data_IF_436103131937
#
_entry.id   IF_436103131937
#
_cell.length_a   1.000
_cell.length_b   1.000
_cell.length_c   1.000
_cell.angle_alpha   90.00
_cell.angle_beta   90.00
_cell.angle_gamma   90.00
#
_symmetry.space_group_name_H-M   'P 1'
#
loop_
_entity.id
_entity.type
_entity.pdbx_description
1 polymer ?
#
# COMPACT_ATOMS: atom_id res chain seq x y z
N UNK A 1 -21.60 64.21 -24.35
CA UNK A 1 -20.26 63.65 -24.68
C UNK A 1 -20.45 63.25 -22.47
N UNK A 2 -20.14 62.32 -22.42
CA UNK A 2 -20.02 62.29 -21.07
C UNK A 2 -19.26 60.73 -20.60
N UNK A 3 -18.07 61.32 -20.14
CA UNK A 3 -17.11 60.07 -19.94
C UNK A 3 -17.21 59.19 -18.66
N UNK A 4 -17.25 58.01 -19.00
CA UNK A 4 -17.32 57.18 -18.24
C UNK A 4 -15.96 56.82 -17.31
N UNK A 5 -15.79 56.45 -16.22
CA UNK A 5 -14.63 56.36 -15.67
C UNK A 5 -14.35 55.14 -15.83
N UNK A 6 -13.00 54.83 -15.47
CA UNK A 6 -11.91 53.26 -15.94
C UNK A 6 -12.77 51.60 -15.81
N UNK A 7 -13.67 51.20 -16.13
CA UNK A 7 -13.85 49.84 -15.57
C UNK A 7 -12.06 48.70 -15.95
N UNK A 8 -11.15 48.93 -14.74
CA UNK A 8 -9.74 48.53 -15.10
C UNK A 8 -9.60 47.83 -13.89
N UNK A 9 -10.07 48.19 -12.63
CA UNK A 9 -9.79 47.45 -11.14
C UNK A 9 -10.55 46.77 -10.82
N UNK A 10 -11.65 45.72 -11.32
CA UNK A 10 -12.37 44.61 -10.29
C UNK A 10 -11.78 43.50 -10.70
N UNK A 11 -11.04 43.14 -11.44
CA UNK A 11 -10.36 41.85 -11.86
C UNK A 11 -9.67 40.84 -11.05
N UNK A 12 -8.97 42.35 -9.49
CA UNK A 12 -7.64 41.50 -8.63
C UNK A 12 -7.99 41.48 -7.39
N UNK A 13 -9.42 41.46 -6.85
CA UNK A 13 -9.75 40.63 -5.62
C UNK A 13 -10.26 39.25 -5.70
N UNK A 14 -10.05 38.01 -5.97
CA UNK A 14 -9.96 36.88 -5.31
C UNK A 14 -8.73 35.86 -5.36
N UNK A 15 -7.82 36.81 -4.67
CA UNK A 15 -6.80 35.41 -4.72
C UNK A 15 -6.82 35.33 -2.66
N UNK A 16 -8.06 34.71 -2.52
CA UNK A 16 -8.01 32.96 -1.91
C UNK A 16 -7.15 32.63 -1.95
N UNK A 17 -6.02 32.88 -0.91
CA UNK A 17 -4.85 32.51 -0.88
C UNK A 17 -5.54 30.81 -0.40
N UNK A 18 -5.45 29.96 -1.42
CA UNK A 18 -5.25 28.64 -0.95
C UNK A 18 -3.60 28.57 -1.16
N UNK A 19 -3.40 27.16 0.30
CA UNK A 19 -1.65 26.72 -0.07
C UNK A 19 -1.23 26.51 -1.50
N UNK A 20 0.25 26.97 -1.36
CA UNK A 20 1.38 27.19 -2.07
C UNK A 20 1.55 26.38 -3.29
N UNK A 21 0.29 25.68 -3.34
CA UNK A 21 0.42 24.11 -4.35
C UNK A 21 1.00 24.56 -5.64
N UNK A 22 1.73 23.54 -6.14
CA UNK A 22 2.50 24.02 -7.20
C UNK A 22 1.59 23.87 -8.67
N UNK A 23 1.85 23.87 -9.75
CA UNK A 23 1.55 23.50 -10.80
C UNK A 23 1.14 22.04 -11.32
N UNK A 24 2.64 21.55 -11.10
CA UNK A 24 2.42 19.76 -10.96
C UNK A 24 1.67 19.35 -10.11
N UNK A 25 1.30 19.70 -8.46
CA UNK A 25 0.27 19.55 -7.77
C UNK A 25 -1.02 19.53 -8.43
N UNK A 26 -1.39 20.75 -8.65
CA UNK A 26 -2.83 21.02 -8.82
C UNK A 26 -2.89 20.20 -10.18
N UNK A 27 -2.04 19.97 -11.36
CA UNK A 27 -2.66 19.40 -12.59
C UNK A 27 -2.69 18.17 -11.96
N UNK A 28 -1.80 17.30 -11.35
CA UNK A 28 -2.16 15.53 -10.78
C UNK A 28 -3.44 15.37 -10.22
N UNK A 29 -3.22 16.50 -9.10
CA UNK A 29 -5.16 16.26 -8.08
C UNK A 29 -5.88 16.14 -9.06
N UNK A 30 -5.96 17.07 -10.43
CA UNK A 30 -7.01 17.48 -11.34
C UNK A 30 -7.28 16.19 -11.97
N UNK A 31 -6.35 15.45 -12.41
CA UNK A 31 -6.06 14.06 -12.91
C UNK A 31 -6.54 13.24 -12.02
N UNK A 32 -6.63 13.07 -10.65
CA UNK A 32 -6.65 12.19 -9.92
C UNK A 32 -7.92 12.22 -9.29
N UNK A 33 -8.91 13.30 -9.14
CA UNK A 33 -10.47 13.64 -8.96
C UNK A 33 -11.07 12.81 -10.42
N UNK A 34 -10.38 12.98 -11.40
CA UNK A 34 -11.30 12.98 -12.67
C UNK A 34 -10.48 10.93 -12.66
N UNK A 35 -9.97 10.38 -11.92
CA UNK A 35 -9.94 8.81 -12.15
C UNK A 35 -10.59 7.92 -11.08
N UNK A 36 -11.07 8.97 -9.78
CA UNK A 36 -11.40 8.61 -8.68
C UNK A 36 -13.34 8.44 -9.33
N UNK A 37 -13.37 9.66 -9.70
CA UNK A 37 -15.08 9.11 -10.04
C UNK A 37 -14.97 8.60 -11.07
N UNK A 38 -14.12 8.45 -12.00
CA UNK A 38 -14.48 7.12 -13.03
C UNK A 38 -14.01 5.46 -12.45
N UNK A 39 -13.27 5.09 -11.64
CA UNK A 39 -13.61 3.97 -10.82
C UNK A 39 -14.72 3.77 -10.16
N UNK A 40 -15.07 5.25 -9.79
CA UNK A 40 -16.68 4.60 -8.43
C UNK A 40 -17.58 4.86 -9.50
N UNK A 41 -17.71 4.87 -10.71
CA UNK A 41 -18.63 5.13 -11.55
C UNK A 41 -19.56 6.38 -10.64
N UNK A 42 -18.94 7.94 -10.57
CA UNK A 42 -19.48 8.69 -9.97
C UNK A 42 -18.67 9.84 -10.39
N UNK A 43 -18.64 10.53 -11.16
CA UNK A 43 -19.60 10.54 -12.58
C UNK A 43 -18.37 9.44 -13.61
N UNK A 44 -18.81 8.33 -14.60
CA UNK A 44 -17.02 8.15 -15.17
C UNK A 44 -17.07 9.13 -16.53
N UNK A 45 -15.53 8.86 -16.40
CA UNK A 45 -15.36 9.63 -17.31
C UNK A 45 -15.45 9.37 -18.62
N UNK A 46 -16.05 10.43 -19.67
CA UNK A 46 -16.18 10.28 -21.48
C UNK A 46 -14.53 10.40 -21.97
N UNK A 47 -14.49 9.87 -23.48
CA UNK A 47 -13.21 9.88 -24.10
C UNK A 47 -12.87 11.00 -24.03
N UNK A 48 -13.27 11.92 -24.30
CA UNK A 48 -12.38 13.31 -24.09
C UNK A 48 -11.94 13.49 -23.07
N UNK A 49 -12.34 13.38 -21.93
CA UNK A 49 -11.45 13.35 -20.60
C UNK A 49 -10.54 12.25 -20.32
N UNK A 50 -11.22 11.42 -20.37
CA UNK A 50 -9.96 10.00 -20.66
C UNK A 50 -8.92 10.78 -21.71
N UNK A 51 -8.22 10.60 -22.55
CA UNK A 51 -7.58 11.34 -23.12
C UNK A 51 -6.78 12.31 -22.56
N UNK A 52 -7.61 13.54 -22.30
CA UNK A 52 -6.74 14.58 -21.36
C UNK A 52 -6.30 13.68 -20.29
N UNK A 53 -6.55 13.45 -19.64
CA UNK A 53 -6.42 12.30 -17.66
C UNK A 53 -5.42 12.04 -18.29
N UNK A 54 -5.29 10.75 -19.60
CA UNK A 54 -4.46 10.01 -19.46
C UNK A 54 -3.01 10.95 -19.93
N UNK A 55 -3.34 12.38 -21.10
CA UNK A 55 -2.08 13.01 -21.11
C UNK A 55 -1.04 13.61 -19.95
N UNK A 56 -2.29 14.13 -18.92
CA UNK A 56 -1.82 14.55 -17.75
C UNK A 56 -1.03 13.59 -17.01
N UNK A 57 -1.85 12.02 -16.45
CA UNK A 57 -0.46 11.49 -16.08
C UNK A 57 0.77 10.67 -17.05
N UNK A 58 0.58 11.08 -18.02
CA UNK A 58 1.91 10.80 -18.41
C UNK A 58 2.81 11.44 -17.90
N UNK A 59 1.93 13.17 -18.59
CA UNK A 59 3.38 14.12 -17.94
C UNK A 59 3.63 14.36 -16.71
N UNK A 60 2.93 13.65 -15.30
CA UNK A 60 3.17 13.73 -14.23
C UNK A 60 4.79 12.50 -14.13
N UNK A 61 3.87 11.43 -14.80
CA UNK A 61 5.05 10.21 -14.56
C UNK A 61 6.16 10.65 -15.16
N UNK A 62 6.21 11.43 -16.45
CA UNK A 62 8.03 12.48 -16.85
C UNK A 62 8.92 13.03 -15.93
N UNK A 63 7.65 13.67 -15.32
CA UNK A 63 7.97 14.91 -14.27
C UNK A 63 8.87 13.71 -12.91
N UNK A 64 7.94 13.21 -12.75
CA UNK A 64 8.01 12.49 -11.38
C UNK A 64 9.40 11.87 -11.57
N UNK A 65 10.18 11.20 -12.46
CA UNK A 65 10.90 10.35 -13.04
C UNK A 65 12.10 11.33 -13.07
N UNK A 66 12.21 12.95 -13.73
CA UNK A 66 13.00 13.74 -14.07
C UNK A 66 13.50 14.99 -13.57
N UNK A 67 12.31 15.06 -12.62
CA UNK A 67 12.44 16.64 -12.08
C UNK A 67 12.13 16.73 -10.65
N UNK A 68 13.74 16.38 -9.86
CA UNK A 68 13.23 16.48 -8.37
C UNK A 68 12.76 16.87 -7.94
N UNK A 69 12.34 18.50 -8.27
CA UNK A 69 11.56 19.40 -7.29
C UNK A 69 10.13 18.96 -7.72
N UNK A 70 9.96 18.39 -8.84
CA UNK A 70 8.24 18.17 -8.99
C UNK A 70 7.98 17.10 -8.12
N UNK A 71 8.80 16.45 -8.50
CA UNK A 71 9.02 14.67 -7.64
C UNK A 71 8.44 14.79 -5.85
N UNK A 72 9.45 16.19 -5.29
CA UNK A 72 9.89 16.26 -3.99
C UNK A 72 8.29 16.90 -3.61
N UNK A 73 8.17 17.94 -4.37
CA UNK A 73 6.71 18.36 -4.03
C UNK A 73 5.69 17.98 -4.06
N UNK A 74 5.20 16.94 -5.02
CA UNK A 74 4.40 16.14 -5.00
C UNK A 74 4.48 14.75 -4.06
N UNK A 75 5.46 14.64 -3.97
CA UNK A 75 5.90 13.46 -2.30
C UNK A 75 5.10 13.47 -1.57
N UNK A 76 5.35 15.06 -1.08
CA UNK A 76 5.16 15.39 0.36
C UNK A 76 3.50 16.25 0.18
N UNK A 77 2.45 16.28 -0.43
CA UNK A 77 1.29 16.86 -1.11
C UNK A 77 0.33 15.37 -0.05
N UNK A 78 -0.48 15.22 0.89
CA UNK A 78 -0.85 14.28 1.76
C UNK A 78 -2.20 13.91 0.46
N UNK A 79 -2.88 15.11 0.23
CA UNK A 79 -4.32 14.89 -0.53
C UNK A 79 -4.04 13.90 -1.73
N UNK A 80 -2.50 14.00 -2.16
CA UNK A 80 -2.22 13.64 -3.50
C UNK A 80 -2.36 11.93 -3.45
N UNK A 81 -1.75 11.43 -2.30
CA UNK A 81 -0.86 9.94 -1.39
C UNK A 81 -3.19 9.64 -1.04
N UNK A 82 -3.78 10.26 -0.73
CA UNK A 82 -5.18 10.01 -0.30
C UNK A 82 -5.73 9.79 -1.52
N UNK A 83 -6.09 10.30 -2.58
CA UNK A 83 -6.48 10.22 -3.84
C UNK A 83 -5.86 8.71 -4.68
N UNK A 84 -3.98 8.75 -4.51
CA UNK A 84 -4.35 7.14 -4.71
C UNK A 84 -4.42 6.29 -4.12
N UNK A 85 -4.73 6.16 -3.24
CA UNK A 85 -5.41 5.41 -2.66
C UNK A 85 -7.02 4.98 -2.23
N UNK A 86 -7.81 5.95 -2.83
CA UNK A 86 -9.04 5.97 -2.87
C UNK A 86 -9.07 5.03 -4.44
N UNK A 87 -8.21 5.90 -5.54
CA UNK A 87 -8.34 5.11 -6.90
C UNK A 87 -7.83 3.58 -7.12
N UNK A 88 -6.75 3.06 -5.98
CA UNK A 88 -6.90 1.72 -6.22
C UNK A 88 -8.02 1.22 -5.13
N UNK A 89 -8.26 1.41 -4.16
CA UNK A 89 -9.04 0.63 -3.52
C UNK A 89 -10.40 0.95 -4.12
N UNK A 90 -10.92 1.59 -5.39
CA UNK A 90 -12.13 1.47 -6.28
C UNK A 90 -11.59 0.65 -7.33
N UNK A 91 -10.37 0.52 -8.12
CA UNK A 91 -9.97 -0.54 -9.03
C UNK A 91 -9.61 -1.30 -8.42
N UNK A 92 -9.20 -2.38 -7.63
CA UNK A 92 -8.90 -3.44 -7.28
C UNK A 92 -10.36 -4.21 -7.06
N UNK A 93 -10.80 -4.37 -6.20
CA UNK A 93 -12.52 -5.08 -6.38
C UNK A 93 -13.05 -5.07 -7.90
N UNK A 94 -12.70 -4.03 -8.43
CA UNK A 94 -13.46 -3.93 -9.88
C UNK A 94 -12.62 -5.05 -10.86
N UNK A 95 -11.23 -4.86 -10.70
CA UNK A 95 -10.72 -5.71 -11.66
C UNK A 95 -10.35 -6.96 -11.27
N UNK A 96 -10.78 -6.91 -10.28
CA UNK A 96 -10.68 -8.60 -9.77
C UNK A 96 -12.22 -9.45 -9.53
N UNK A 97 -13.18 -8.51 -10.01
CA UNK A 97 -14.71 -9.01 -10.39
C UNK A 97 -14.77 -9.02 -11.71
N UNK A 98 -14.04 -8.57 -12.66
CA UNK A 98 -13.62 -8.86 -14.19
C UNK A 98 -12.57 -9.80 -14.69
N UNK A 99 -11.30 -9.79 -13.95
CA UNK A 99 -10.50 -10.89 -14.28
C UNK A 99 -10.42 -12.31 -13.51
N UNK A 100 -10.99 -12.31 -12.46
CA UNK A 100 -10.83 -13.45 -11.59
C UNK A 100 -12.26 -14.26 -10.90
N UNK A 101 -13.21 -13.29 -10.91
CA UNK A 101 -14.67 -13.48 -10.82
C UNK A 101 -14.79 -12.96 -9.05
N UNK A 102 -16.40 -12.66 -8.53
CA UNK A 102 -16.72 -12.41 -7.53
C UNK A 102 -16.04 -12.46 -6.11
N UNK A 103 -15.76 -11.72 -5.47
CA UNK A 103 -14.95 -11.76 -4.22
C UNK A 103 -15.66 -12.89 -3.28
N UNK A 104 -17.30 -12.90 -2.99
CA UNK A 104 -17.50 -13.80 -2.59
C UNK A 104 -17.84 -15.58 -2.88
N UNK A 105 -16.93 -15.50 -4.10
CA UNK A 105 -17.00 -16.73 -4.54
C UNK A 105 -15.24 -17.32 -4.31
N UNK A 106 -14.28 -16.02 -4.31
CA UNK A 106 -13.04 -16.65 -3.47
C UNK A 106 -12.82 -17.17 -2.05
N UNK A 107 -13.72 -16.17 -1.50
CA UNK A 107 -14.22 -16.59 0.14
C UNK A 107 -14.73 -18.30 0.24
N UNK A 108 -14.89 -18.85 -0.54
CA UNK A 108 -15.84 -19.74 -0.48
C UNK A 108 -15.17 -21.04 -1.07
N UNK A 109 -14.78 -22.08 -0.20
CA UNK A 109 -13.65 -23.27 -0.69
C UNK A 109 -14.47 -24.17 -1.50
N UNK A 110 -15.98 -24.26 -1.30
CA UNK A 110 -16.48 -25.15 -2.29
C UNK A 110 -16.83 -24.33 -3.44
N UNK A 111 -17.13 -23.08 -3.59
CA UNK A 111 -17.79 -22.13 -4.73
C UNK A 111 -16.56 -21.30 -5.53
N UNK A 112 -15.13 -22.12 -5.41
CA UNK A 112 -13.78 -21.11 -6.08
C UNK A 112 -13.70 -21.24 -7.50
N UNK A 113 -13.19 -20.40 -8.02
CA UNK A 113 -13.65 -19.67 -9.33
C UNK A 113 -12.73 -20.57 -10.26
N UNK A 114 -13.21 -21.05 -11.07
CA UNK A 114 -12.08 -22.26 -12.17
C UNK A 114 -11.56 -21.41 -12.96
N UNK A 115 -10.57 -21.68 -13.37
CA UNK A 115 -9.14 -21.23 -14.37
C UNK A 115 -9.94 -20.34 -15.89
N UNK A 116 -10.90 -21.22 -16.38
CA UNK A 116 -11.84 -21.23 -17.55
C UNK A 116 -12.99 -19.84 -17.12
N UNK A 117 -13.37 -20.15 -16.12
CA UNK A 117 -14.41 -19.45 -15.70
C UNK A 117 -13.46 -17.46 -15.50
N UNK A 118 -12.62 -17.38 -15.09
CA UNK A 118 -11.71 -16.25 -14.95
C UNK A 118 -11.15 -16.01 -15.83
N UNK A 119 -10.47 -17.23 -17.34
CA UNK A 119 -10.59 -17.17 -18.59
C UNK A 119 -11.48 -16.24 -19.84
N UNK A 120 -12.88 -16.70 -19.53
CA UNK A 120 -14.07 -16.22 -20.08
C UNK A 120 -14.30 -14.94 -19.40
N UNK A 121 -14.00 -14.30 -18.16
CA UNK A 121 -14.31 -12.86 -17.79
C UNK A 121 -13.29 -12.13 -18.20
N UNK A 122 -11.96 -12.45 -18.03
CA UNK A 122 -10.92 -11.85 -19.20
C UNK A 122 -11.15 -11.14 -20.58
N UNK A 123 -11.49 -12.73 -21.04
CA UNK A 123 -11.88 -12.27 -22.50
C UNK A 123 -13.56 -11.36 -22.99
N UNK A 124 -14.49 -11.65 -22.00
CA UNK A 124 -14.99 -10.76 -22.29
C UNK A 124 -14.98 -9.17 -21.66
N UNK A 125 -14.25 -8.96 -21.11
CA UNK A 125 -14.07 -7.12 -20.59
C UNK A 125 -12.65 -6.95 -20.70
N UNK A 126 -11.80 -7.62 -21.79
CA UNK A 126 -10.43 -6.97 -22.00
C UNK A 126 -10.50 -5.62 -22.37
N UNK A 127 -11.18 -4.96 -23.24
CA UNK A 127 -11.24 -3.86 -23.12
C UNK A 127 -10.49 -2.78 -22.80
N UNK A 128 -11.58 -2.58 -21.36
CA UNK A 128 -11.79 -2.16 -20.06
C UNK A 128 -10.76 -2.61 -19.04
N UNK A 129 -10.37 -3.88 -19.03
CA UNK A 129 -8.95 -4.46 -18.33
C UNK A 129 -8.33 -3.62 -18.55
N UNK A 130 -7.65 -3.87 -19.63
CA UNK A 130 -6.49 -2.95 -20.28
C UNK A 130 -6.33 -2.27 -20.20
N UNK A 131 -7.23 -1.14 -20.40
CA UNK A 131 -7.42 0.41 -20.17
C UNK A 131 -7.01 0.34 -18.75
N UNK A 132 -7.75 -0.01 -17.71
CA UNK A 132 -8.15 0.42 -16.54
C UNK A 132 -6.11 0.08 -16.11
N UNK A 133 -5.49 -1.06 -16.51
CA UNK A 133 -4.15 -1.87 -15.81
C UNK A 133 -3.09 -1.02 -16.22
N UNK A 134 -3.26 -0.22 -17.55
CA UNK A 134 -2.50 0.32 -18.11
C UNK A 134 -2.23 2.22 -17.59
N UNK A 135 -3.44 2.06 -16.33
CA UNK A 135 -3.42 3.41 -16.42
C UNK A 135 -2.87 3.64 -14.89
N UNK A 136 -3.21 2.37 -14.40
CA UNK A 136 -2.77 2.00 -12.61
C UNK A 136 -1.21 1.81 -12.38
N UNK A 137 -0.65 1.45 -13.84
CA UNK A 137 1.28 1.09 -14.05
C UNK A 137 1.58 2.34 -14.01
N UNK A 138 0.42 3.09 -14.67
CA UNK A 138 1.80 4.35 -14.70
C UNK A 138 1.19 5.31 -12.92
N UNK A 139 0.35 5.21 -12.43
CA UNK A 139 -0.47 5.80 -11.02
C UNK A 139 1.03 4.92 -10.04
N UNK A 140 1.34 3.61 -9.97
CA UNK A 140 1.88 2.89 -9.32
C UNK A 140 3.43 3.33 -9.52
N UNK A 141 3.82 3.44 -11.07
CA UNK A 141 4.96 4.15 -11.11
C UNK A 141 5.51 5.93 -11.01
N UNK A 142 4.27 6.33 -11.08
CA UNK A 142 4.87 7.77 -10.28
C UNK A 142 4.63 7.53 -8.30
N UNK A 143 3.44 6.74 -8.01
CA UNK A 143 3.88 6.49 -6.40
C UNK A 143 5.73 5.70 -6.06
N UNK A 144 6.01 5.26 -6.71
CA UNK A 144 7.25 4.79 -6.72
C UNK A 144 8.14 5.67 -7.28
N UNK A 145 8.25 6.45 -8.39
CA UNK A 145 9.47 7.64 -8.08
C UNK A 145 8.99 8.46 -6.66
N UNK A 146 7.79 8.88 -6.11
CA UNK A 146 7.32 9.76 -4.58
C UNK A 146 8.40 9.17 -4.39
N UNK A 147 8.53 7.79 -3.85
CA UNK A 147 9.37 7.90 -2.81
C UNK A 147 10.98 7.47 -2.55
N UNK A 148 11.51 8.37 -3.82
CA UNK A 148 13.02 8.35 -4.37
C UNK A 148 13.19 9.94 -3.91
N UNK A 149 13.02 10.26 -2.84
CA UNK A 149 13.49 11.48 -2.40
C UNK A 149 14.84 11.95 -1.38
N UNK A 150 15.32 12.99 -0.99
CA UNK A 150 16.63 13.03 -0.35
C UNK A 150 16.09 12.85 1.58
N UNK A 151 14.88 13.33 1.61
CA UNK A 151 14.19 12.48 2.91
C UNK A 151 13.41 11.67 2.47
N UNK A 152 13.38 10.25 2.08
CA UNK A 152 12.66 8.78 1.50
C UNK A 152 11.75 8.72 2.61
N UNK A 153 12.36 8.78 4.05
CA UNK A 153 10.86 8.55 5.42
C UNK A 153 10.16 9.32 5.65
N UNK A 154 9.95 11.00 4.79
CA UNK A 154 8.76 11.37 5.08
C UNK A 154 7.39 11.24 4.00
N UNK A 155 7.76 11.02 2.76
CA UNK A 155 6.94 10.23 1.98
C UNK A 155 6.41 8.78 2.23
N UNK A 156 7.24 7.90 3.12
CA UNK A 156 7.34 6.52 3.34
C UNK A 156 6.47 6.72 4.46
N UNK A 157 6.43 7.33 5.46
CA UNK A 157 5.40 8.09 6.53
C UNK A 157 3.80 8.26 5.77
N UNK A 158 4.03 8.98 5.37
CA UNK A 158 2.61 9.34 4.50
C UNK A 158 1.97 8.38 3.41
N UNK A 159 2.73 7.75 2.60
CA UNK A 159 2.17 6.45 2.30
C UNK A 159 1.38 5.30 3.14
N UNK A 160 2.26 5.22 4.45
CA UNK A 160 1.77 4.18 5.61
C UNK A 160 0.65 5.13 6.36
N UNK A 161 0.40 5.67 6.89
CA UNK A 161 -0.47 6.79 7.24
C UNK A 161 -1.66 6.83 6.64
N UNK A 162 -1.92 6.89 5.19
CA UNK A 162 -3.02 6.90 4.20
C UNK A 162 -3.23 5.68 3.95
N UNK A 163 -2.50 4.88 3.90
CA UNK A 163 -2.72 2.99 3.77
C UNK A 163 -2.67 2.59 2.11
N UNK A 164 -1.72 3.64 1.67
CA UNK A 164 -1.41 3.27 0.09
C UNK A 164 -0.60 2.07 -0.17
N UNK A 165 0.41 1.75 0.94
CA UNK A 165 1.07 0.54 1.83
C UNK A 165 0.06 -0.71 1.32
N UNK A 166 -1.33 -0.80 2.06
CA UNK A 166 -2.32 -1.66 2.02
C UNK A 166 -2.78 -1.79 0.79
N UNK A 167 -3.02 -1.21 -0.20
CA UNK A 167 -3.29 -0.62 -1.54
C UNK A 167 -2.31 -1.32 -2.58
N UNK A 168 -0.60 -1.31 -2.54
CA UNK A 168 0.07 -1.97 -3.01
C UNK A 168 0.32 -3.14 -2.43
N UNK A 169 0.14 -3.93 -1.40
CA UNK A 169 -0.22 -5.45 -1.02
C UNK A 169 -1.21 -6.07 -1.58
N UNK A 170 -2.60 -5.61 -1.39
CA UNK A 170 -3.82 -5.84 -2.12
C UNK A 170 -4.16 -5.98 -4.08
N UNK A 171 -2.97 -4.97 -4.33
CA UNK A 171 -2.50 -5.11 -6.10
C UNK A 171 -1.95 -5.97 -5.90
N UNK A 172 -0.23 -6.59 -4.99
CA UNK A 172 0.08 -7.45 -5.60
C UNK A 172 -0.44 -8.89 -5.50
N UNK A 173 -1.41 -9.08 -4.23
CA UNK A 173 -1.94 -10.35 -4.27
C UNK A 173 -2.83 -10.17 -5.20
N UNK A 174 -3.41 -9.62 -5.98
CA UNK A 174 -4.32 -9.53 -7.22
C UNK A 174 -3.39 -9.93 -8.61
N UNK A 175 -2.33 -9.68 -8.66
CA UNK A 175 -1.41 -9.78 -9.79
C UNK A 175 -0.93 -10.97 -9.42
N UNK A 176 -0.62 -11.97 -8.53
CA UNK A 176 -0.47 -12.91 -8.50
C UNK A 176 -1.68 -13.79 -8.83
N UNK A 177 -2.91 -13.62 -8.46
CA UNK A 177 -3.92 -14.44 -8.63
C UNK A 177 -4.10 -14.34 -9.96
N UNK A 178 -4.04 -13.84 -10.79
CA UNK A 178 -4.35 -13.59 -12.47
C UNK A 178 -3.08 -14.21 -12.97
N UNK A 179 -1.91 -13.68 -12.52
CA UNK A 179 -0.64 -14.05 -13.05
C UNK A 179 -0.16 -15.92 -12.75
N UNK A 180 -0.73 -16.20 -12.02
CA UNK A 180 -0.31 -17.45 -11.71
C UNK A 180 -0.86 -18.83 -11.95
N UNK A 181 -2.31 -18.35 -11.81
CA UNK A 181 -3.28 -19.21 -12.98
C UNK A 181 -3.09 -19.76 -13.92
N UNK A 182 -2.31 -21.11 -14.39
CA UNK A 182 -1.82 -21.75 -15.82
C UNK A 182 -3.50 -22.01 -16.17
N UNK A 183 -3.08 -21.24 -17.93
CA UNK A 183 -4.24 -21.07 -18.95
C UNK A 183 -4.40 -22.41 -19.95
N UNK A 184 -5.35 -23.57 -20.08
CA UNK A 184 -5.20 -24.39 -20.73
C UNK A 184 -5.66 -23.62 -21.96
N UNK A 185 -4.32 -23.39 -22.64
CA UNK A 185 -4.06 -23.00 -24.18
C UNK A 185 -4.95 -23.70 -25.20
N UNK A 186 -5.27 -25.21 -24.66
CA UNK A 186 -5.95 -26.33 -25.99
C UNK A 186 -7.25 -25.96 -26.01
N UNK A 187 -7.70 -25.76 -25.55
CA UNK A 187 -9.27 -24.73 -25.22
C UNK A 187 -9.75 -23.65 -26.49
N UNK A 188 -8.51 -23.21 -26.05
CA UNK A 188 -9.30 -21.55 -26.79
C UNK A 188 -8.49 -21.27 -28.10
N UNK A 189 -9.22 -20.53 -28.43
CA UNK A 189 -8.95 -20.00 -30.02
C UNK A 189 -8.16 -18.71 -29.97
N UNK A 190 -7.86 -18.54 -31.16
CA UNK A 190 -6.44 -18.01 -31.21
C UNK A 190 -6.45 -16.53 -30.90
N UNK A 191 -7.67 -15.88 -30.76
CA UNK A 191 -7.86 -14.57 -30.62
C UNK A 191 -7.90 -14.68 -29.27
N UNK A 192 -8.99 -15.44 -28.58
CA UNK A 192 -9.15 -15.46 -26.94
C UNK A 192 -7.44 -15.53 -26.33
N UNK A 193 -6.71 -16.15 -26.96
CA UNK A 193 -5.23 -16.81 -26.44
C UNK A 193 -4.45 -15.10 -26.38
N UNK A 194 -4.55 -14.37 -27.75
CA UNK A 194 -4.17 -12.83 -27.62
C UNK A 194 -4.67 -11.81 -26.84
N UNK A 195 -5.80 -12.08 -26.20
CA UNK A 195 -6.49 -11.32 -25.36
C UNK A 195 -5.85 -11.37 -24.12
N UNK A 196 -6.12 -12.52 -23.86
CA UNK A 196 -5.14 -13.40 -22.38
C UNK A 196 -4.13 -13.31 -21.85
N UNK A 197 -3.16 -13.57 -23.43
CA UNK A 197 -1.76 -12.66 -23.10
C UNK A 197 -1.45 -11.33 -22.70
N UNK A 198 -2.09 -10.71 -23.42
CA UNK A 198 -2.18 -9.03 -23.60
C UNK A 198 -2.69 -8.55 -21.78
N UNK A 199 -3.89 -9.29 -21.24
CA UNK A 199 -4.01 -8.73 -19.74
C UNK A 199 -2.79 -9.38 -19.33
N UNK A 200 -2.53 -10.30 -19.28
CA UNK A 200 -1.47 -11.43 -17.95
C UNK A 200 -0.25 -10.47 -18.47
N UNK A 201 0.12 -10.19 -19.55
CA UNK A 201 0.95 -9.28 -19.62
C UNK A 201 1.42 -7.81 -19.15
N UNK A 202 -0.25 -7.24 -19.05
CA UNK A 202 -0.24 -5.92 -18.14
C UNK A 202 -0.07 -6.39 -16.87
N UNK A 203 -0.85 -7.10 -16.65
CA UNK A 203 -0.33 -7.61 -14.55
C UNK A 203 0.27 -8.34 -14.29
N UNK A 204 1.57 -8.63 -15.39
CA UNK A 204 3.10 -9.39 -14.61
C UNK A 204 3.86 -7.80 -14.64
N UNK A 205 3.17 -6.70 -15.77
CA UNK A 205 4.19 -4.92 -15.45
C UNK A 205 3.68 -4.43 -14.09
N UNK A 206 2.13 -4.47 -13.85
CA UNK A 206 1.72 -3.87 -12.56
C UNK A 206 2.42 -4.63 -11.26
N UNK A 207 2.22 -6.07 -10.98
CA UNK A 207 2.96 -6.95 -10.23
C UNK A 207 4.51 -6.37 -10.10
N UNK A 208 5.20 -6.41 -11.05
CA UNK A 208 6.75 -5.85 -11.65
C UNK A 208 6.72 -4.28 -10.20
N UNK A 209 6.08 -3.36 -10.86
CA UNK A 209 6.14 -2.15 -10.32
C UNK A 209 5.54 -1.91 -8.74
N UNK A 210 4.43 -2.94 -8.75
CA UNK A 210 4.57 -2.76 -7.47
C UNK A 210 5.36 -3.01 -6.52
N UNK A 211 6.11 -4.34 -7.06
CA UNK A 211 7.08 -5.04 -5.82
C UNK A 211 8.64 -3.73 -5.65
N UNK A 212 8.35 -2.87 -6.47
CA UNK A 212 9.57 -1.60 -6.64
C UNK A 212 8.70 -1.27 -5.89
N UNK A 213 7.60 -0.33 -5.86
CA UNK A 213 7.32 0.32 -4.96
C UNK A 213 7.23 0.00 -3.64
N UNK A 214 6.93 -1.33 -3.20
CA UNK A 214 6.98 -2.16 -1.57
C UNK A 214 8.55 -1.89 -1.34
N UNK A 215 9.34 -2.11 -2.14
CA UNK A 215 11.04 -1.91 -2.06
C UNK A 215 11.10 -0.55 -1.69
N UNK A 216 10.97 0.16 -2.84
CA UNK A 216 11.03 1.82 -2.32
C UNK A 216 10.67 2.04 -0.92
N UNK A 217 9.07 2.01 -0.19
CA UNK A 217 8.77 2.30 1.13
C UNK A 217 9.53 1.47 2.24
N UNK A 218 10.08 0.02 2.11
CA UNK A 218 10.34 -0.86 3.07
C UNK A 218 11.87 -0.67 3.33
N UNK A 219 12.87 0.62 1.88
CA UNK A 219 14.20 0.54 1.76
C UNK A 219 14.77 1.47 3.00
N UNK A 220 15.33 0.92 3.86
CA UNK A 220 15.81 1.16 4.79
C UNK A 220 14.85 2.21 6.46
N UNK A 221 13.47 2.00 6.14
CA UNK A 221 13.04 1.53 7.24
C UNK A 221 12.09 0.38 7.43
N UNK A 222 12.72 -0.15 8.93
CA UNK A 222 12.53 -1.35 9.58
C UNK A 222 11.14 -1.56 10.23
N UNK A 223 10.13 -0.35 10.66
CA UNK A 223 8.80 -0.24 10.36
C UNK A 223 8.23 -0.93 9.33
N UNK A 224 8.04 -0.25 8.40
CA UNK A 224 7.75 -0.32 7.11
C UNK A 224 8.15 -2.11 6.36
N UNK A 225 9.01 -1.89 6.70
CA UNK A 225 9.75 -3.63 6.18
C UNK A 225 8.77 -4.68 6.85
N UNK A 226 9.16 -4.46 8.41
CA UNK A 226 8.22 -5.18 9.46
C UNK A 226 6.77 -5.56 8.99
N UNK A 227 6.10 -4.18 8.68
CA UNK A 227 4.29 -4.22 8.54
C UNK A 227 4.46 -5.12 7.29
N UNK A 228 4.93 -5.00 6.44
CA UNK A 228 5.25 -5.85 4.75
C UNK A 228 5.16 -7.06 5.37
N UNK A 229 6.68 -7.49 6.29
CA UNK A 229 6.27 -8.98 6.07
C UNK A 229 5.34 -9.56 7.22
N UNK A 230 4.41 -8.39 8.09
CA UNK A 230 4.13 -8.99 8.97
C UNK A 230 2.69 -8.99 8.32
N UNK A 231 2.01 -8.08 7.53
CA UNK A 231 1.04 -8.82 6.27
C UNK A 231 1.08 -10.28 5.64
N UNK A 232 2.69 -10.06 5.05
CA UNK A 232 2.59 -11.14 3.77
C UNK A 232 2.77 -12.77 4.85
N UNK A 233 3.16 -12.46 6.05
CA UNK A 233 3.49 -14.21 7.00
C UNK A 233 2.24 -14.81 7.80
N UNK A 234 1.45 -13.77 8.18
CA UNK A 234 0.04 -13.45 8.82
C UNK A 234 -1.11 -13.10 8.36
N UNK A 235 -0.95 -13.10 7.00
CA UNK A 235 -2.39 -12.56 6.26
C UNK A 235 -3.73 -14.09 6.60
N UNK A 236 -4.93 -13.69 6.89
CA UNK A 236 -6.00 -14.11 7.85
C UNK A 236 -6.38 -15.70 6.98
N UNK A 237 -5.78 -16.11 5.43
CA UNK A 237 -6.36 -16.78 4.65
C UNK A 237 -5.05 -17.43 4.36
N UNK A 238 -4.24 -18.03 5.48
CA UNK A 238 -3.91 -19.33 5.71
C UNK A 238 -2.42 -19.88 4.95
N UNK A 239 -1.41 -19.16 5.08
CA UNK A 239 -0.17 -19.91 4.73
C UNK A 239 0.90 -20.51 6.03
N UNK A 240 0.38 -20.29 7.32
CA UNK A 240 0.97 -20.58 8.69
C UNK A 240 -0.17 -21.81 8.95
N UNK A 241 -1.62 -21.91 9.02
CA UNK A 241 -2.69 -22.86 9.09
C UNK A 241 -2.56 -23.31 8.48
N UNK A 242 -1.10 -24.67 8.52
CA UNK A 242 -1.59 -26.14 8.10
C UNK A 242 -2.48 -26.85 8.75
N UNK A 243 -2.68 -28.11 8.14
CA UNK A 243 -4.28 -28.75 8.66
C UNK A 243 -3.71 -29.04 10.14
N UNK A 244 -4.82 -28.88 10.87
CA UNK A 244 -4.43 -29.13 12.08
C UNK A 244 -4.67 -30.62 12.66
N UNK A 245 -3.16 -31.03 12.53
CA UNK A 245 -2.49 -32.65 13.10
C UNK A 245 -1.54 -32.24 13.18
N UNK A 246 -0.62 -31.69 14.36
CA UNK A 246 0.36 -32.54 15.29
C UNK A 246 -0.07 -32.01 16.86
N UNK A 247 -0.65 -33.08 17.37
CA UNK A 247 -0.06 -33.61 18.95
C UNK A 247 1.01 -33.35 19.31
N UNK A 248 1.89 -32.59 19.14
CA UNK A 248 3.27 -31.94 19.06
C UNK A 248 2.94 -31.61 20.76
N UNK A 249 4.48 -31.64 20.81
CA UNK A 249 5.23 -31.69 22.71
C UNK A 249 4.90 -30.09 23.27
N UNK A 250 4.72 -29.13 22.66
CA UNK A 250 4.32 -27.80 22.61
C UNK A 250 5.91 -27.25 22.05
N UNK A 251 6.62 -28.11 22.00
CA UNK A 251 8.17 -27.44 21.51
C UNK A 251 8.29 -26.82 19.55
N UNK A 252 6.93 -26.98 19.15
CA UNK A 252 7.06 -26.42 17.82
C UNK A 252 6.66 -25.12 18.30
N UNK A 253 7.25 -24.29 16.42
CA UNK A 253 6.74 -23.01 16.65
C UNK A 253 5.08 -22.54 16.54
N UNK A 254 5.03 -21.47 16.88
CA UNK A 254 4.09 -20.85 17.45
C UNK A 254 3.12 -19.52 16.57
N UNK A 255 2.94 -19.90 15.45
CA UNK A 255 2.56 -18.70 14.35
C UNK A 255 1.75 -17.89 15.12
N UNK A 256 0.62 -17.48 16.40
CA UNK A 256 -0.35 -17.12 16.98
C UNK A 256 1.12 -16.24 17.92
N UNK A 257 1.84 -16.93 18.22
CA UNK A 257 2.52 -16.02 19.47
C UNK A 257 3.70 -15.04 18.48
N UNK A 258 4.18 -15.43 17.48
CA UNK A 258 4.98 -14.88 16.73
C UNK A 258 4.02 -13.73 16.22
N UNK A 259 2.98 -13.82 15.78
CA UNK A 259 1.96 -12.57 15.20
C UNK A 259 2.03 -11.68 16.34
N UNK A 260 1.27 -11.87 17.44
CA UNK A 260 1.21 -10.72 18.46
C UNK A 260 2.43 -10.25 18.85
N UNK A 261 4.04 -11.13 18.89
CA UNK A 261 4.85 -10.58 18.73
C UNK A 261 5.30 -9.07 18.23
N UNK A 262 5.42 -9.32 17.40
CA UNK A 262 5.62 -8.90 16.05
C UNK A 262 4.55 -7.28 15.91
N UNK A 263 3.27 -7.87 16.24
CA UNK A 263 2.55 -6.85 16.18
C UNK A 263 2.65 -5.89 17.47
N UNK A 264 3.16 -6.24 19.33
CA UNK A 264 3.63 -5.61 19.81
C UNK A 264 4.70 -4.84 19.22
N UNK A 265 5.71 -5.22 18.61
CA UNK A 265 6.82 -4.67 18.29
C UNK A 265 6.76 -3.53 17.20
N UNK A 266 5.38 -3.75 16.43
CA UNK A 266 5.01 -2.71 15.31
C UNK A 266 4.31 -1.55 16.52
N UNK A 267 3.37 -1.47 17.32
CA UNK A 267 2.91 -0.52 17.88
C UNK A 267 3.20 0.12 18.90
N UNK A 268 4.50 -0.14 19.00
CA UNK A 268 5.76 0.44 19.93
C UNK A 268 6.66 1.30 19.09
N UNK A 269 7.27 0.49 17.73
CA UNK A 269 8.04 1.32 16.70
C UNK A 269 7.17 2.40 15.38
N UNK A 270 5.38 2.56 15.99
CA UNK A 270 4.82 3.48 14.54
C UNK A 270 4.83 4.97 15.02
N UNK A 271 6.10 5.62 15.27
CA UNK A 271 5.94 6.70 15.18
C UNK A 271 6.46 7.05 14.11
N UNK A 272 6.04 7.97 13.37
CA UNK A 272 6.10 9.07 11.97
C UNK A 272 6.92 9.95 12.40
N UNK A 273 8.15 10.32 11.07
CA UNK A 273 8.47 11.49 11.65
C UNK A 273 8.26 12.47 11.76
N UNK A 274 8.81 13.83 12.41
CA UNK A 274 8.25 15.24 12.48
C UNK A 274 7.93 16.04 11.19
N UNK A 275 8.04 15.52 10.27
CA UNK A 275 7.91 16.80 8.80
C UNK A 275 6.89 15.87 8.72
N UNK A 276 6.91 14.37 8.30
CA UNK A 276 5.22 13.87 7.50
C UNK A 276 4.17 14.25 8.89
N UNK A 277 4.12 14.05 10.24
CA UNK A 277 3.84 14.02 10.88
C UNK A 277 3.07 15.79 10.81
N UNK A 278 3.90 16.49 10.68
CA UNK A 278 3.42 18.17 10.32
C UNK A 278 2.70 18.65 9.45
N UNK A 279 2.98 17.64 8.25
CA UNK A 279 1.98 17.53 6.87
C UNK A 279 0.81 17.01 7.12
N UNK A 280 0.49 15.85 7.94
CA UNK A 280 -1.18 15.34 8.36
C UNK A 280 -1.86 16.32 8.85
N UNK A 281 -0.96 16.78 10.18
CA UNK A 281 -1.60 17.32 11.25
C UNK A 281 -2.33 18.84 10.61
N UNK A 282 -1.54 19.61 9.49
CA UNK A 282 -1.85 20.27 8.32
C UNK A 282 -3.11 20.29 7.53
N UNK A 283 -2.84 19.12 7.18
CA UNK A 283 -3.95 18.77 5.88
C UNK A 283 -5.10 18.32 6.74
N UNK A 284 -5.11 17.69 7.73
CA UNK A 284 -6.69 17.21 8.70
C UNK A 284 -7.21 18.74 8.98
N UNK A 285 -6.48 19.91 9.40
CA UNK A 285 -6.73 20.83 10.29
C UNK A 285 -7.44 21.51 8.74
N UNK A 286 -6.69 21.71 8.24
CA UNK A 286 -7.19 22.58 6.96
C UNK A 286 -7.63 22.53 5.79
N UNK A 287 -7.60 21.07 5.41
CA UNK A 287 -8.24 20.85 3.88
C UNK A 287 -8.77 19.26 4.20
N UNK A 288 -8.94 18.83 5.46
CA UNK A 288 -9.78 17.37 5.11
C UNK A 288 -11.03 17.65 4.96
N UNK A 289 -11.37 19.04 5.29
CA UNK A 289 -12.87 19.20 5.47
C UNK A 289 -13.57 19.33 3.79
N UNK A 290 -12.43 19.12 2.36
CA UNK A 290 -13.12 19.23 0.99
C UNK A 290 -12.30 17.86 0.96
N UNK A 291 -13.08 17.52 -0.93
CA UNK A 291 -12.38 15.91 -1.26
C UNK A 291 -10.95 15.82 -1.28
N UNK A 292 -9.84 15.01 -0.76
CA UNK A 292 -10.63 14.00 -0.86
C UNK A 292 -10.86 13.18 0.68
N UNK A 293 -10.68 13.79 1.83
CA UNK A 293 -11.50 14.31 2.89
C UNK A 293 -10.86 13.44 3.91
N UNK A 294 -11.27 13.21 4.97
CA UNK A 294 -10.68 12.79 5.96
C UNK A 294 -9.92 11.38 6.01
N UNK A 295 -8.53 11.13 6.62
CA UNK A 295 -7.68 9.80 6.43
C UNK A 295 -8.99 8.95 7.23
N UNK A 296 -8.73 7.99 6.81
CA UNK A 296 -9.69 7.14 7.90
C UNK A 296 -8.70 6.49 9.05
N UNK A 297 -8.85 6.53 9.92
CA UNK A 297 -8.11 6.14 11.00
C UNK A 297 -8.15 4.49 11.65
N UNK A 298 -7.47 4.11 11.31
CA UNK A 298 -7.08 2.48 10.94
C UNK A 298 -5.53 2.48 11.34
N UNK A 299 -5.70 1.66 12.63
CA UNK A 299 -4.30 1.19 13.42
C UNK A 299 -3.56 0.25 12.63
N UNK A 300 -1.77 0.31 12.68
CA UNK A 300 -1.40 0.73 14.08
C UNK A 300 -0.15 1.96 13.41
N UNK A 301 0.15 1.92 12.06
CA UNK A 301 1.80 2.52 12.07
C UNK A 301 1.30 3.87 12.09
N UNK A 302 0.70 4.85 12.60
CA UNK A 302 0.86 5.93 12.40
C UNK A 302 0.12 6.61 13.13
N UNK A 303 -0.02 6.29 14.38
CA UNK A 303 -0.71 7.06 15.53
C UNK A 303 -0.64 8.20 15.61
N UNK A 304 1.19 8.64 15.89
CA UNK A 304 1.28 9.93 16.49
C UNK A 304 1.04 11.17 15.82
N UNK A 305 0.22 11.29 14.82
CA UNK A 305 -0.04 12.59 14.18
C UNK A 305 -1.64 12.56 14.27
N UNK A 306 -2.71 11.55 14.92
CA UNK A 306 -3.82 12.11 15.55
C UNK A 306 -3.64 12.73 16.86
N UNK A 307 -4.97 13.41 16.98
CA UNK A 307 -4.97 14.12 18.47
C UNK A 307 -5.02 13.07 19.47
N UNK A 308 -4.02 13.52 20.24
CA UNK A 308 -3.59 13.53 21.36
C UNK A 308 -5.08 12.12 22.62
N UNK A 309 -4.76 11.64 23.47
CA UNK A 309 -6.11 10.57 23.54
C UNK A 309 -7.01 9.80 22.97
N UNK A 310 -6.92 9.66 21.25
CA UNK A 310 -7.76 9.78 20.52
C UNK A 310 -7.21 7.79 19.91
N UNK A 311 -5.98 7.66 20.24
CA UNK A 311 -5.79 6.18 20.43
C UNK A 311 -4.99 5.94 22.09
N UNK A 312 -5.40 4.73 22.19
CA UNK A 312 -4.78 3.97 23.48
C UNK A 312 -3.56 3.50 23.23
N UNK A 313 -2.48 4.54 23.39
CA UNK A 313 -1.23 4.11 23.25
C UNK A 313 -0.90 3.57 24.42
N UNK A 314 -0.27 2.52 24.43
CA UNK A 314 0.68 2.01 25.57
C UNK A 314 1.35 3.04 26.57
N UNK A 315 0.79 2.87 27.97
CA UNK A 315 1.60 4.47 28.74
C UNK A 315 3.18 4.44 28.54
N UNK A 316 3.48 3.32 27.82
CA UNK A 316 4.96 3.09 27.97
C UNK A 316 6.14 3.39 27.05
N UNK A 317 5.52 3.83 25.51
CA UNK A 317 5.76 3.86 24.55
C UNK A 317 6.82 5.60 24.57
N UNK A 318 6.81 6.48 25.54
CA UNK A 318 7.43 7.63 25.62
C UNK A 318 8.75 7.92 25.88
N UNK A 319 9.29 6.42 26.30
CA UNK A 319 11.11 6.24 26.87
C UNK A 319 11.70 5.19 25.24
N UNK A 320 11.59 5.50 24.38
CA UNK A 320 11.95 3.95 23.31
C UNK A 320 13.44 4.78 22.97
N UNK A 321 14.37 5.75 23.21
CA UNK A 321 15.49 6.72 22.91
C UNK A 321 16.56 5.79 23.53
N UNK A 322 16.06 4.83 24.84
CA UNK A 322 16.95 4.14 25.61
C UNK A 322 17.74 3.00 24.69
N UNK A 323 18.85 2.40 24.71
CA UNK A 323 19.53 1.15 24.31
C UNK A 323 19.14 0.23 25.21
N UNK A 324 17.61 -0.81 24.53
CA UNK A 324 17.00 -1.88 25.21
C UNK A 324 18.02 -3.06 25.16
N UNK A 325 18.74 -3.36 26.29
CA UNK A 325 19.90 -4.71 26.04
C UNK A 325 18.65 -5.74 26.02
N UNK A 326 18.47 -6.75 25.24
CA UNK A 326 17.45 -7.98 25.29
C UNK A 326 17.53 -8.42 26.46
N UNK A 327 16.26 -8.44 27.22
CA UNK A 327 15.95 -9.40 28.62
C UNK A 327 14.62 -10.33 28.13
N UNK A 328 14.71 -11.95 28.23
CA UNK A 328 13.95 -12.23 28.02
C UNK A 328 13.49 -13.19 29.74
N UNK A 329 12.06 -12.47 30.10
CA UNK A 329 11.77 -12.82 31.77
C UNK A 329 10.40 -13.61 31.89
N UNK A 330 10.95 -15.22 31.79
CA UNK A 330 9.89 -16.31 31.53
C UNK A 330 8.46 -15.50 32.38
N UNK A 331 8.72 -15.04 33.85
CA UNK A 331 8.20 -14.90 34.98
C UNK A 331 6.77 -14.31 34.47
N UNK A 332 7.20 -12.73 33.43
CA UNK A 332 6.54 -11.83 33.24
C UNK A 332 5.28 -12.48 33.14
N UNK A 333 4.11 -11.30 33.55
CA UNK A 333 2.34 -11.67 33.28
C UNK A 333 2.06 -10.85 32.35
N UNK A 334 2.41 -9.55 32.27
CA UNK A 334 2.20 -8.73 31.34
C UNK A 334 3.02 -9.27 29.91
N UNK A 335 2.53 -9.72 28.79
CA UNK A 335 3.20 -10.05 27.49
C UNK A 335 3.44 -9.11 26.60
N UNK A 336 2.76 -7.79 27.33
CA UNK A 336 3.46 -6.87 26.33
C UNK A 336 4.54 -6.13 26.75
N UNK A 337 4.58 -6.34 28.36
CA UNK A 337 5.99 -5.99 29.02
C UNK A 337 6.96 -7.05 28.86
N UNK A 338 6.57 -8.14 28.42
CA UNK A 338 8.11 -9.07 28.39
C UNK A 338 8.54 -9.17 27.05
N UNK A 339 7.20 -9.04 26.11
CA UNK A 339 8.13 -8.59 24.53
C UNK A 339 8.52 -6.92 24.41
N UNK A 340 8.61 -5.97 25.05
CA UNK A 340 9.05 -4.67 25.36
C UNK A 340 10.53 -5.00 25.92
N UNK A 341 10.33 -5.90 27.14
CA UNK A 341 11.75 -5.60 27.81
C UNK A 341 12.65 -6.82 26.75
N UNK A 342 12.47 -7.68 25.99
CA UNK A 342 13.04 -8.44 25.09
C UNK A 342 13.44 -7.63 23.93
N UNK A 343 12.85 -6.34 23.26
CA UNK A 343 13.61 -5.14 22.59
C UNK A 343 13.66 -5.81 21.21
N UNK A 344 13.91 -6.62 21.19
CA UNK A 344 13.79 -7.46 19.43
C UNK A 344 12.05 -7.54 18.76
N UNK A 345 12.01 -8.00 17.67
CA UNK A 345 10.95 -8.34 17.09
C UNK A 345 10.21 -9.07 17.31
N UNK A 346 10.63 -10.81 17.75
CA UNK A 346 9.47 -11.54 18.33
C UNK A 346 10.77 -12.68 18.39
N UNK A 347 10.67 -13.22 20.16
CA UNK A 347 11.30 -14.10 20.45
C UNK A 347 10.80 -15.91 19.57
N UNK A 348 9.44 -15.89 19.63
CA UNK A 348 9.31 -17.07 18.74
C UNK A 348 10.09 -17.35 17.70
N UNK A 349 10.18 -16.44 16.88
CA UNK A 349 10.69 -16.18 15.07
C UNK A 349 12.64 -16.49 15.58
N UNK A 350 12.81 -15.82 16.67
CA UNK A 350 14.15 -16.05 17.60
C UNK A 350 14.83 -18.01 18.04
N UNK A 351 13.57 -17.74 18.88
CA UNK A 351 14.02 -19.07 19.23
C UNK A 351 13.76 -20.55 18.36
N UNK A 352 13.12 -20.05 17.17
CA UNK A 352 12.54 -22.03 16.78
C UNK A 352 13.74 -22.39 16.00
N UNK A 353 13.75 -23.56 16.48
CA UNK A 353 14.71 -24.01 15.78
C UNK A 353 14.11 -24.62 14.02
N UNK A 354 14.82 -24.45 13.46
CA UNK A 354 15.08 -24.94 11.69
C UNK A 354 13.50 -24.95 10.89
N UNK A 355 12.57 -23.99 11.33
CA UNK A 355 11.70 -24.10 10.37
C UNK A 355 11.97 -23.06 9.47
N UNK A 356 12.82 -22.02 9.44
CA UNK A 356 12.36 -20.37 8.75
C UNK A 356 13.85 -21.01 7.66
N UNK A 357 14.91 -21.37 7.95
CA UNK A 357 15.71 -21.47 7.22
C UNK A 357 16.08 -23.05 6.95
N UNK A 358 15.51 -22.91 5.93
CA UNK A 358 15.95 -24.88 5.03
C UNK A 358 17.36 -24.71 4.50
N UNK A 359 18.81 -23.73 5.22
CA UNK A 359 20.17 -24.43 4.89
C UNK A 359 20.77 -23.78 6.11
N UNK A 360 21.31 -24.54 7.16
CA UNK A 360 22.33 -24.51 7.90
C UNK A 360 23.38 -25.61 8.12
N UNK A 361 24.67 -25.69 7.14
CA UNK A 361 25.46 -27.33 7.24
C UNK A 361 25.67 -27.17 8.84
N UNK A 362 25.55 -28.27 9.48
CA UNK A 362 26.41 -28.51 10.60
C UNK A 362 27.78 -28.10 11.00
N UNK A 363 28.31 -27.59 11.68
CA UNK A 363 29.14 -27.15 11.91
C UNK A 363 30.43 -28.37 12.16
N UNK A 364 31.53 -28.62 11.35
CA UNK A 364 32.43 -29.34 11.74
C UNK A 364 32.91 -29.85 12.92
N UNK A 365 32.41 -31.18 13.11
CA UNK A 365 33.69 -31.76 14.14
C UNK A 365 34.04 -31.78 14.81
N UNK A 366 33.34 -32.34 16.13
CA UNK A 366 34.10 -32.74 17.48
C UNK A 366 34.16 -33.88 17.03
N UNK A 367 35.32 -34.07 17.26
CA UNK A 367 36.52 -35.82 17.09
C UNK A 367 35.90 -36.45 18.80
N UNK A 368 35.79 -37.88 18.27
CA UNK A 368 35.06 -38.29 19.85
C UNK A 368 36.64 -38.70 20.18
N UNK A 369 36.61 -38.91 21.67
CA UNK A 369 37.28 -39.23 22.83
C UNK A 369 38.00 -40.70 22.66
#
# INVERSE_FOLDING_TARGET
>A
MTRLPDNVNLLNEAHENGPDETIEERCFAAALVCLEGHYTQSPPMGPQTAAKVSSMITKTLEKTHTIRKAREAISRNVAIWIWLTRIFAAAIPSLTTRSVGPLSSLNDPEKGVTPQESTALIVMNHATIKEDIATLIKLMHIARNLLVNAEPEVPQDICAAVHFDQMVYQTIILCVNVTSKGYDGEILDENQRLKLGDVTELYKKLLVTSLQQAHNWTAKHDRNKMSFWFDVLFDDDGALSGPEESLGDGSGFRPDVAKRQVQHWLDRNSKLCDTARKLLKDYAQNQASRPPGNLAPIRPLAWNWLPDGSVDVPGDVANTEEKINPVWKPDETDKFEQDRAYGRVSREVDTCPDAICGVCPEPPGTLPQ
#
